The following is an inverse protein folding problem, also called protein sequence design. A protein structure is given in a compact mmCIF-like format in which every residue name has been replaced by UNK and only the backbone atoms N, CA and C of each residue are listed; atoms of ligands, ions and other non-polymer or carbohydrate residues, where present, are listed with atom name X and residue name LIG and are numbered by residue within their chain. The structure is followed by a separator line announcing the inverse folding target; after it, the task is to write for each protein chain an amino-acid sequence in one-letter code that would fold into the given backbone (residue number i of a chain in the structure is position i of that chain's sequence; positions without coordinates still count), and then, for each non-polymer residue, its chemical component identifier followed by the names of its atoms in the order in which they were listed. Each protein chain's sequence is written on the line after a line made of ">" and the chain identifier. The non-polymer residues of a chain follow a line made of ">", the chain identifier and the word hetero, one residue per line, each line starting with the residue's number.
data_IF_390500763695
#
_entry.id   IF_390500763695
#
_cell.length_a   1.000
_cell.length_b   1.000
_cell.length_c   1.000
_cell.angle_alpha   90.00
_cell.angle_beta   90.00
_cell.angle_gamma   90.00
#
_symmetry.space_group_name_H-M   'P 1'
#
loop_
_entity.id
_entity.type
_entity.pdbx_description
1 polymer ?
#
# COMPACT_ATOMS: atom_id res chain seq x y z
N UNK A 1 79.56 -17.74 1.66
CA UNK A 1 78.80 -16.72 0.90
C UNK A 1 77.67 -17.31 1.16
N UNK A 2 76.95 -17.17 2.21
CA UNK A 2 75.47 -17.66 2.25
C UNK A 2 74.84 -16.50 1.29
N UNK A 3 74.27 -17.44 0.39
CA UNK A 3 72.68 -16.02 -0.15
C UNK A 3 71.42 -16.78 0.74
N UNK A 4 70.33 -15.83 1.46
CA UNK A 4 69.69 -15.91 1.99
C UNK A 4 68.29 -15.53 1.05
N UNK A 5 67.35 -16.46 0.49
CA UNK A 5 66.33 -15.93 -0.31
C UNK A 5 65.26 -15.76 0.00
N UNK A 6 65.27 -14.68 0.15
CA UNK A 6 63.62 -14.19 0.76
C UNK A 6 62.62 -13.92 0.20
N UNK A 7 61.70 -15.44 0.61
CA UNK A 7 60.44 -15.63 0.09
C UNK A 7 59.62 -14.60 0.55
N UNK A 8 59.07 -13.74 -0.57
CA UNK A 8 57.82 -13.12 -0.15
C UNK A 8 56.32 -13.40 0.17
N UNK A 9 55.95 -14.03 0.82
CA UNK A 9 54.30 -14.44 0.71
C UNK A 9 53.33 -13.48 0.67
N UNK A 10 52.72 -12.94 -0.48
CA UNK A 10 51.60 -12.40 -1.04
C UNK A 10 50.55 -13.09 -0.67
N UNK A 11 50.01 -12.26 0.69
CA UNK A 11 48.54 -12.50 0.83
C UNK A 11 47.68 -12.01 0.18
N UNK A 12 47.03 -12.95 -0.55
CA UNK A 12 45.82 -12.16 -1.20
C UNK A 12 44.56 -12.34 -0.81
N UNK A 13 44.40 -11.14 -0.08
CA UNK A 13 43.16 -10.88 0.86
C UNK A 13 41.83 -10.88 -0.59
N UNK A 14 41.39 -12.05 -0.92
CA UNK A 14 40.34 -12.08 -1.41
C UNK A 14 38.80 -11.53 -0.42
N UNK A 15 38.62 -10.13 -0.78
CA UNK A 15 37.33 -9.88 -0.33
C UNK A 15 36.31 -10.79 -0.85
N UNK A 16 35.22 -11.30 0.03
CA UNK A 16 33.84 -11.69 -0.33
C UNK A 16 33.34 -10.41 -0.75
N UNK A 17 33.22 -9.58 -1.41
CA UNK A 17 31.84 -8.72 -1.19
C UNK A 17 30.54 -9.41 -1.49
N UNK A 18 30.12 -9.65 -0.35
CA UNK A 18 28.57 -10.34 -0.16
C UNK A 18 27.41 -9.29 -1.19
N UNK A 19 27.09 -9.96 -2.48
CA UNK A 19 26.54 -8.74 -2.82
C UNK A 19 24.87 -8.80 -2.47
N UNK A 20 24.81 -8.30 -1.54
CA UNK A 20 23.61 -7.84 -1.32
C UNK A 20 22.46 -7.92 -2.38
N UNK A 21 21.56 -8.36 -1.99
CA UNK A 21 20.26 -8.23 -3.86
C UNK A 21 19.77 -6.89 -2.95
N UNK A 22 20.00 -5.79 -3.68
CA UNK A 22 18.12 -4.56 -3.50
C UNK A 22 17.22 -5.11 -2.84
N UNK A 23 16.43 -4.43 -1.58
CA UNK A 23 15.40 -5.00 -0.92
C UNK A 23 14.47 -4.50 -2.17
N UNK A 24 13.21 -5.69 -2.10
CA UNK A 24 12.39 -5.55 -2.85
C UNK A 24 11.38 -4.39 -2.40
N UNK A 25 11.39 -3.87 -3.00
CA UNK A 25 9.82 -2.21 -2.96
C UNK A 25 8.97 -2.42 -3.23
N UNK A 26 8.00 -2.03 -2.26
CA UNK A 26 6.65 -2.23 -1.90
C UNK A 26 6.21 -0.93 -1.62
N UNK A 27 5.49 -0.48 -2.44
CA UNK A 27 4.90 0.67 -2.57
C UNK A 27 3.39 0.57 -1.79
N UNK A 28 2.74 1.20 -0.84
CA UNK A 28 1.47 1.25 -0.18
C UNK A 28 0.90 2.55 -0.39
N UNK A 29 -0.05 2.05 -1.45
CA UNK A 29 -0.77 3.41 -2.20
C UNK A 29 -1.87 3.79 -0.95
N UNK A 30 -2.39 4.68 -1.03
CA UNK A 30 -3.76 4.87 -0.57
C UNK A 30 -3.96 6.76 0.19
N UNK A 31 -4.96 6.37 0.73
CA UNK A 31 -5.55 7.67 1.71
C UNK A 31 -5.14 8.34 3.24
N UNK A 32 -5.66 8.59 3.73
CA UNK A 32 -5.78 8.67 5.58
C UNK A 32 -5.61 7.26 5.86
N UNK A 33 -5.99 6.31 6.07
CA UNK A 33 -5.77 5.00 6.91
C UNK A 33 -4.40 4.41 6.01
N UNK A 34 -3.76 4.56 4.99
CA UNK A 34 -2.30 4.35 5.04
C UNK A 34 -1.66 5.32 4.95
N UNK A 35 -2.13 6.57 5.27
CA UNK A 35 -1.27 7.43 5.80
C UNK A 35 -0.88 7.70 7.15
N UNK A 36 -1.61 6.92 8.07
CA UNK A 36 -1.85 6.52 9.10
C UNK A 36 -2.39 8.00 10.08
N UNK A 37 -3.72 8.33 9.44
CA UNK A 37 -4.36 9.45 10.54
C UNK A 37 -4.68 9.04 11.95
N UNK A 38 -4.25 10.03 12.68
CA UNK A 38 -4.50 9.25 14.35
C UNK A 38 -3.77 8.55 14.48
N UNK A 39 -2.48 8.14 14.00
CA UNK A 39 -1.10 7.17 14.62
C UNK A 39 -0.15 8.23 15.15
N UNK A 40 -0.24 8.26 16.65
CA UNK A 40 1.07 9.19 16.59
C UNK A 40 2.38 9.14 16.16
N UNK A 41 2.80 7.39 15.66
CA UNK A 41 4.31 6.92 15.62
C UNK A 41 3.88 6.49 14.05
N UNK A 42 3.55 7.42 13.23
CA UNK A 42 3.24 6.48 11.86
C UNK A 42 4.26 5.14 11.02
N UNK A 43 5.40 6.04 11.46
CA UNK A 43 6.66 5.01 10.64
C UNK A 43 6.57 3.83 10.89
N UNK A 44 6.08 3.67 12.51
CA UNK A 44 6.43 1.90 12.76
C UNK A 44 4.71 1.74 13.09
N UNK A 45 3.77 2.15 13.50
CA UNK A 45 2.40 1.93 14.24
C UNK A 45 1.44 2.05 12.78
N UNK A 46 1.44 2.68 11.75
CA UNK A 46 0.60 2.77 10.48
C UNK A 46 0.72 1.66 10.12
N UNK A 47 0.16 1.07 9.15
CA UNK A 47 -0.18 -0.70 8.66
C UNK A 47 1.38 -0.68 7.96
N UNK A 48 1.75 0.47 6.91
CA UNK A 48 3.03 0.15 6.34
C UNK A 48 4.15 0.13 6.94
N UNK A 49 4.52 0.48 7.88
CA UNK A 49 5.28 0.52 8.96
C UNK A 49 5.00 -0.66 9.80
N UNK A 50 4.34 -0.91 10.14
CA UNK A 50 3.63 -2.61 10.92
C UNK A 50 4.63 -3.75 9.95
N UNK A 51 4.26 -3.70 8.47
CA UNK A 51 4.12 -4.56 7.48
C UNK A 51 5.66 -4.32 6.64
N UNK A 52 6.42 -3.14 7.17
CA UNK A 52 7.86 -3.27 6.93
C UNK A 52 8.87 -4.21 8.01
N UNK A 53 8.18 -3.84 9.24
CA UNK A 53 8.78 -4.45 10.02
C UNK A 53 8.38 -6.09 10.55
N UNK A 54 7.49 -6.73 9.87
CA UNK A 54 7.19 -7.87 9.44
C UNK A 54 7.69 -8.90 8.82
N UNK A 55 8.32 -7.88 7.32
CA UNK A 55 8.97 -8.09 6.03
C UNK A 55 10.37 -8.06 6.57
N UNK A 56 10.90 -7.50 7.48
CA UNK A 56 12.34 -7.23 7.86
C UNK A 56 13.19 -6.72 6.44
N UNK A 57 14.27 -6.96 6.93
CA UNK A 57 15.18 -6.04 5.66
C UNK A 57 15.57 -6.50 4.19
N UNK A 58 14.71 -7.31 3.61
CA UNK A 58 14.76 -7.75 2.31
C UNK A 58 13.79 -6.94 1.50
N UNK A 59 12.86 -5.95 2.02
CA UNK A 59 11.78 -5.11 1.72
C UNK A 59 11.42 -3.97 2.35
N UNK A 60 12.00 -3.29 1.39
CA UNK A 60 11.79 -1.41 1.41
C UNK A 60 10.48 -1.07 1.24
N UNK A 61 9.97 -1.30 2.15
CA UNK A 61 8.00 -0.68 2.03
C UNK A 61 7.73 0.82 2.17
N UNK A 62 6.97 1.53 1.42
CA UNK A 62 7.05 2.93 1.69
C UNK A 62 5.82 2.96 1.77
N UNK A 63 5.14 4.34 2.55
CA UNK A 63 4.03 4.53 3.05
C UNK A 63 3.76 5.99 1.58
N UNK A 64 2.91 5.54 0.83
CA UNK A 64 2.44 6.42 -0.31
C UNK A 64 1.00 7.07 -0.10
N UNK A 65 0.34 7.25 1.44
CA UNK A 65 -0.99 7.33 1.81
C UNK A 65 -0.97 9.27 1.95
N UNK A 66 -2.16 9.40 1.33
CA UNK A 66 -2.22 10.78 1.35
C UNK A 66 -3.72 10.94 2.04
N UNK A 67 -4.23 12.20 3.40
CA UNK A 67 -5.25 12.32 3.55
C UNK A 67 -6.52 12.48 3.06
N UNK A 68 -7.52 12.26 2.50
CA UNK A 68 -8.56 12.94 1.93
C UNK A 68 -8.27 12.62 0.39
N UNK A 69 -7.65 11.60 0.57
CA UNK A 69 -7.48 11.46 -1.56
C UNK A 69 -8.53 10.43 -1.50
N UNK A 70 -8.97 10.69 -3.00
CA UNK A 70 -9.80 9.79 -3.70
C UNK A 70 -9.48 8.75 -4.94
N UNK A 71 -9.96 7.85 -5.46
CA UNK A 71 -9.86 7.27 -6.68
C UNK A 71 -9.81 8.32 -8.08
N UNK A 72 -11.13 9.12 -7.70
CA UNK A 72 -11.95 9.50 -9.07
C UNK A 72 -11.04 10.78 -9.06
N UNK A 73 -11.29 11.29 -10.52
CA UNK A 73 -10.12 12.18 -10.97
C UNK A 73 -11.13 14.00 -10.93
N UNK A 74 -12.36 13.86 -10.65
CA UNK A 74 -13.52 14.92 -10.54
C UNK A 74 -13.96 15.27 -9.44
N UNK A 75 -13.02 14.82 -8.42
CA UNK A 75 -13.43 15.23 -7.09
C UNK A 75 -12.83 15.99 -6.23
N UNK A 76 -12.82 16.44 -5.03
CA UNK A 76 -12.01 16.98 -4.25
C UNK A 76 -10.63 17.15 -3.78
N UNK A 77 -10.05 15.90 -4.21
CA UNK A 77 -8.42 15.67 -3.82
C UNK A 77 -7.95 14.29 -4.57
N UNK A 78 -7.83 14.54 -5.90
CA UNK A 78 -7.74 13.47 -7.05
C UNK A 78 -5.97 12.66 -6.26
N UNK A 79 -6.45 11.24 -6.06
CA UNK A 79 -4.82 10.77 -5.72
C UNK A 79 -3.76 10.90 -6.64
N UNK A 80 -4.36 10.86 -7.91
CA UNK A 80 -3.28 11.07 -8.94
C UNK A 80 -2.21 12.73 -9.64
N UNK A 81 -3.25 13.67 -8.45
CA UNK A 81 -2.77 14.88 -8.24
C UNK A 81 -1.43 15.21 -7.28
N UNK A 82 -1.64 13.87 -6.27
CA UNK A 82 -0.55 14.35 -5.20
C UNK A 82 0.79 13.92 -5.30
N UNK A 83 1.63 14.55 -4.93
CA UNK A 83 2.94 14.61 -5.02
C UNK A 83 3.45 13.00 -4.66
N UNK A 84 2.62 12.64 -3.32
CA UNK A 84 3.09 10.82 -2.82
C UNK A 84 2.98 10.08 -4.03
N UNK A 85 1.61 10.15 -5.04
CA UNK A 85 1.40 10.02 -6.01
C UNK A 85 3.02 9.61 -7.28
N UNK A 86 3.47 10.53 -7.57
CA UNK A 86 4.31 10.74 -8.29
C UNK A 86 5.79 10.01 -7.67
N UNK A 87 6.27 10.34 -6.04
CA UNK A 87 6.85 9.60 -5.56
C UNK A 87 6.96 8.18 -5.31
N UNK A 88 5.88 7.67 -5.38
CA UNK A 88 5.45 6.31 -5.06
C UNK A 88 6.23 5.43 -7.05
N UNK A 89 5.44 6.55 -7.72
CA UNK A 89 6.09 6.00 -9.62
C UNK A 89 7.41 6.31 -9.66
N UNK A 90 7.75 7.29 -9.25
CA UNK A 90 9.29 7.37 -9.10
C UNK A 90 9.64 6.43 -7.94
N UNK A 91 9.64 5.83 -7.31
CA UNK A 91 10.03 4.46 -6.16
C UNK A 91 10.49 3.61 -7.00
N UNK A 92 10.14 3.32 -8.25
CA UNK A 92 9.58 1.88 -9.05
C UNK A 92 9.56 0.72 -8.41
N UNK A 93 8.63 0.51 -7.62
CA UNK A 93 8.08 -0.57 -6.94
C UNK A 93 8.17 -2.03 -7.58
N UNK A 94 8.13 -3.35 -6.94
CA UNK A 94 8.50 -4.38 -7.57
C UNK A 94 6.92 -5.00 -6.76
N UNK A 95 6.43 -4.06 -5.65
CA UNK A 95 4.57 -4.58 -5.54
C UNK A 95 4.17 -3.55 -4.92
N UNK A 96 3.02 -3.25 -5.04
CA UNK A 96 2.21 -2.30 -4.83
C UNK A 96 0.91 -2.48 -4.35
N UNK A 97 0.34 -2.05 -2.97
CA UNK A 97 -1.35 -2.31 -2.57
C UNK A 97 -2.03 -0.86 -3.21
N UNK A 98 -3.25 -0.76 -3.76
CA UNK A 98 -3.70 0.09 -3.49
C UNK A 98 -5.28 0.34 -2.93
N UNK A 99 -5.41 1.07 -2.01
CA UNK A 99 -5.64 1.19 -0.87
C UNK A 99 -6.75 3.09 -1.00
N UNK A 100 -7.59 2.71 -1.98
CA UNK A 100 -8.49 4.04 -1.83
C UNK A 100 -10.01 3.98 -1.89
N UNK A 101 -10.66 4.65 -2.31
CA UNK A 101 -12.05 4.25 -2.78
C UNK A 101 -12.77 4.60 -0.92
N UNK A 102 -12.62 4.77 0.52
CA UNK A 102 -12.96 5.42 1.43
C UNK A 102 -13.58 6.78 0.93
N UNK A 103 -12.57 7.93 0.40
CA UNK A 103 -13.05 9.22 0.56
C UNK A 103 -14.04 9.85 -0.97
N UNK A 104 -14.08 8.49 -1.73
CA UNK A 104 -15.15 8.89 -3.06
C UNK A 104 -16.30 8.34 -2.97
N UNK A 105 -16.84 8.31 -1.31
CA UNK A 105 -18.08 7.88 -0.87
C UNK A 105 -18.95 8.95 -0.52
N UNK A 106 -18.02 10.07 0.07
CA UNK A 106 -18.37 11.20 0.24
C UNK A 106 -19.25 11.74 -0.95
N UNK A 107 -21.03 12.11 -0.49
CA UNK A 107 -21.47 12.10 -1.34
C UNK A 107 -21.74 13.26 -2.51
N UNK A 108 -20.65 14.31 -2.31
CA UNK A 108 -20.20 14.84 -3.23
C UNK A 108 -19.36 14.56 -4.04
N UNK A 109 -18.29 13.37 -4.25
CA UNK A 109 -17.43 12.84 -4.85
C UNK A 109 -18.33 11.64 -5.39
N UNK A 110 -19.51 10.98 -4.60
CA UNK A 110 -20.38 9.81 -5.49
C UNK A 110 -21.09 9.95 -6.79
N UNK A 111 -21.37 11.69 -6.38
CA UNK A 111 -22.30 11.87 -7.71
C UNK A 111 -21.21 11.39 -8.92
N UNK A 112 -20.09 11.49 -9.25
CA UNK A 112 -19.60 11.28 -10.52
C UNK A 112 -19.06 9.94 -10.99
N UNK A 113 -19.85 9.00 -10.17
CA UNK A 113 -19.82 7.35 -9.61
C UNK A 113 -19.39 6.20 -10.73
N UNK A 114 -19.72 7.36 -11.77
CA UNK A 114 -19.92 6.42 -13.13
C UNK A 114 -18.31 6.45 -13.55
N UNK A 115 -17.20 7.64 -13.37
CA UNK A 115 -16.04 7.58 -13.82
C UNK A 115 -14.76 6.88 -12.75
N UNK A 116 -15.49 6.04 -11.90
CA UNK A 116 -14.67 5.48 -10.45
C UNK A 116 -13.32 4.34 -10.87
N UNK A 117 -14.49 3.22 -11.85
CA UNK A 117 -13.67 2.09 -12.74
C UNK A 117 -12.50 2.98 -13.67
N UNK A 118 -13.04 3.69 -14.26
CA UNK A 118 -11.87 4.87 -15.33
C UNK A 118 -10.69 5.35 -15.15
N UNK A 119 -10.93 5.51 -13.68
CA UNK A 119 -10.21 6.33 -13.13
C UNK A 119 -9.51 5.72 -12.56
N UNK A 120 -9.61 4.20 -11.72
CA UNK A 120 -8.72 3.46 -11.10
C UNK A 120 -8.10 2.39 -12.53
N UNK A 121 -8.39 2.26 -13.35
CA UNK A 121 -7.58 1.55 -14.36
C UNK A 121 -6.69 2.10 -14.36
N UNK A 122 -7.29 3.89 -14.91
CA UNK A 122 -5.70 4.74 -15.57
C UNK A 122 -4.94 4.50 -14.68
N UNK A 123 -4.81 4.96 -12.52
CA UNK A 123 -4.40 4.36 -11.73
C UNK A 123 -3.52 3.35 -11.77
N UNK A 124 -4.12 2.07 -12.19
CA UNK A 124 -3.71 0.58 -12.55
C UNK A 124 -2.47 0.65 -13.39
N UNK A 125 -2.64 1.24 -14.56
CA UNK A 125 -2.05 0.98 -15.71
C UNK A 125 -0.68 2.24 -15.90
N UNK A 126 -0.82 3.25 -15.08
CA UNK A 126 0.37 4.20 -14.38
C UNK A 126 1.46 3.43 -13.62
N UNK A 127 1.18 2.23 -13.04
CA UNK A 127 1.87 1.79 -12.35
C UNK A 127 2.38 0.14 -13.11
N UNK A 128 1.81 0.04 -14.17
CA UNK A 128 1.59 -1.32 -14.69
C UNK A 128 2.71 -0.93 -15.63
N UNK A 129 2.65 0.21 -16.30
CA UNK A 129 3.73 0.89 -17.29
C UNK A 129 4.91 0.75 -16.56
N UNK A 130 5.09 1.02 -15.20
CA UNK A 130 6.65 0.86 -14.78
C UNK A 130 7.75 0.11 -15.21
N UNK A 131 9.09 0.71 -15.38
CA UNK A 131 10.18 -0.37 -15.86
C UNK A 131 10.12 -2.06 -14.86
N UNK A 132 9.73 -1.69 -13.83
CA UNK A 132 9.53 -2.67 -12.19
C UNK A 132 8.85 -3.74 -12.69
N UNK A 133 7.70 -3.71 -13.79
CA UNK A 133 6.33 -4.44 -13.73
C UNK A 133 6.04 -4.77 -12.82
N UNK A 134 5.45 -4.10 -11.55
CA UNK A 134 5.17 -4.31 -10.17
C UNK A 134 3.82 -5.39 -10.35
N UNK A 135 3.78 -6.25 -9.50
CA UNK A 135 2.91 -6.99 -8.88
C UNK A 135 1.63 -6.09 -8.15
N UNK A 136 0.50 -5.93 -8.76
CA UNK A 136 -0.70 -4.54 -8.41
C UNK A 136 -1.76 -5.63 -7.41
N UNK A 137 -1.78 -4.99 -6.35
CA UNK A 137 -2.72 -5.75 -5.36
C UNK A 137 -3.59 -4.72 -5.17
N UNK A 138 -5.31 -5.12 -5.25
CA UNK A 138 -6.67 -3.85 -4.82
C UNK A 138 -6.67 -4.41 -3.85
N UNK A 139 -7.21 -3.28 -2.72
CA UNK A 139 -7.50 -3.55 -1.49
C UNK A 139 -8.73 -2.89 -1.49
N UNK A 140 -10.08 -3.50 -0.86
CA UNK A 140 -11.26 -3.57 -0.79
C UNK A 140 -11.34 -2.79 0.73
N UNK A 141 -11.76 -0.83 0.54
CA UNK A 141 -11.83 -0.43 1.58
C UNK A 141 -12.00 -0.66 3.05
N UNK A 142 -11.76 -0.57 4.52
CA UNK A 142 -12.14 -1.08 5.72
C UNK A 142 -13.70 -0.59 5.71
N UNK A 143 -13.90 -1.09 6.83
CA UNK A 143 -16.15 -0.42 6.73
C UNK A 143 -16.04 1.23 7.52
N UNK A 144 -17.07 1.64 7.23
CA UNK A 144 -16.83 2.86 8.49
C UNK A 144 -18.09 2.47 9.29
N UNK A 145 -17.65 3.09 10.20
CA UNK A 145 -18.94 3.23 11.34
C UNK A 145 -19.68 4.09 12.04
N UNK A 146 -19.30 5.32 10.97
CA UNK A 146 -19.96 6.83 11.05
C UNK A 146 -20.06 7.53 10.41
N UNK A 147 -20.12 8.85 9.98
CA UNK A 147 -20.01 9.76 9.49
C UNK A 147 -19.61 10.84 9.35
N UNK A 148 -18.55 10.50 9.91
CA UNK A 148 -17.30 11.73 10.02
C UNK A 148 -16.73 12.38 8.81
N UNK A 149 -16.66 13.54 8.40
CA UNK A 149 -15.82 13.80 7.19
C UNK A 149 -16.68 13.18 5.94
N UNK A 150 -18.44 13.24 6.19
CA UNK A 150 -18.98 12.87 5.05
C UNK A 150 -18.91 11.63 4.69
N UNK A 151 -17.87 10.38 4.89
CA UNK A 151 -18.09 8.95 4.61
C UNK A 151 -18.95 8.85 4.83
N UNK A 152 -19.50 8.03 3.62
CA UNK A 152 -20.93 6.52 4.07
C UNK A 152 -20.83 5.23 3.44
N UNK A 153 -20.81 4.72 4.94
CA UNK A 153 -20.37 3.10 4.71
C UNK A 153 -20.96 2.19 3.43
N UNK A 154 -22.19 2.58 3.51
CA UNK A 154 -23.27 2.11 2.62
C UNK A 154 -22.76 2.55 0.96
N UNK A 155 -22.19 3.53 1.26
CA UNK A 155 -21.48 3.54 -0.55
C UNK A 155 -20.52 2.79 -0.42
N UNK A 156 -19.47 2.60 0.27
CA UNK A 156 -18.81 1.84 0.06
C UNK A 156 -18.87 0.54 0.83
N UNK A 157 -19.89 0.04 0.74
CA UNK A 157 -20.23 -1.20 0.92
C UNK A 157 -21.04 -1.40 -0.37
N UNK A 158 -21.66 -1.17 -0.58
CA UNK A 158 -22.67 -1.46 -1.86
C UNK A 158 -22.50 -0.59 -3.36
N UNK A 159 -21.29 0.05 -3.62
CA UNK A 159 -20.97 1.13 -4.87
C UNK A 159 -19.29 0.84 -4.96
N UNK A 160 -18.64 1.33 -4.03
CA UNK A 160 -16.84 1.28 -3.92
C UNK A 160 -16.54 0.18 -4.13
N UNK A 161 -16.62 -0.71 -3.25
CA UNK A 161 -16.27 -1.93 -3.09
C UNK A 161 -16.54 -2.68 -4.61
N UNK A 162 -18.24 -3.41 -4.95
CA UNK A 162 -18.38 -4.15 -6.40
C UNK A 162 -17.50 -3.08 -7.52
N UNK A 163 -17.33 -2.04 -8.00
CA UNK A 163 -16.15 -1.48 -8.65
C UNK A 163 -15.20 -2.01 -8.42
N UNK A 164 -14.23 -1.85 -7.33
CA UNK A 164 -13.32 -2.40 -7.51
C UNK A 164 -12.98 -4.10 -7.60
N UNK A 165 -14.45 -4.89 -7.02
CA UNK A 165 -14.02 -6.39 -7.39
C UNK A 165 -14.29 -6.49 -9.40
N UNK A 166 -14.97 -5.53 -9.69
CA UNK A 166 -15.29 -5.76 -11.26
C UNK A 166 -14.48 -5.06 -12.26
N UNK A 167 -13.17 -3.93 -11.46
CA UNK A 167 -11.58 -3.75 -12.03
C UNK A 167 -10.95 -4.63 -12.01
N UNK A 168 -11.04 -5.47 -10.67
CA UNK A 168 -10.18 -6.45 -10.17
C UNK A 168 -10.13 -7.55 -11.46
N UNK A 169 -11.30 -8.26 -11.78
CA UNK A 169 -11.91 -9.14 -12.57
C UNK A 169 -11.29 -8.41 -14.17
N UNK A 170 -11.73 -7.39 -15.07
CA UNK A 170 -11.50 -7.18 -15.74
C UNK A 170 -9.85 -6.98 -16.08
N UNK A 171 -9.28 -6.37 -15.22
CA UNK A 171 -7.57 -6.12 -15.23
C UNK A 171 -6.90 -7.64 -14.73
N UNK A 172 -7.67 -8.37 -14.39
CA UNK A 172 -6.98 -9.66 -14.14
C UNK A 172 -6.16 -9.52 -13.02
N UNK A 173 -6.56 -8.90 -12.05
CA UNK A 173 -5.49 -8.52 -10.63
C UNK A 173 -6.03 -9.23 -9.30
N UNK A 174 -5.29 -9.20 -8.02
CA UNK A 174 -5.75 -10.06 -7.04
C UNK A 174 -6.14 -8.89 -6.01
N UNK A 175 -7.29 -9.38 -5.67
CA UNK A 175 -8.04 -8.37 -3.85
C UNK A 175 -7.66 -9.01 -2.85
N UNK A 176 -7.30 -7.61 -2.47
CA UNK A 176 -6.86 -7.85 -0.57
C UNK A 176 -8.14 -7.83 0.06
N UNK A 177 -9.05 -8.25 0.57
CA UNK A 177 -10.03 -7.66 1.77
C UNK A 177 -9.59 -7.21 2.93
N UNK A 178 -9.66 -6.40 3.12
CA UNK A 178 -9.61 -5.37 4.23
C UNK A 178 -10.57 -5.20 4.58
N UNK A 179 -12.16 -5.40 4.30
CA UNK A 179 -13.21 -4.85 5.04
C UNK A 179 -13.55 -6.01 5.73
N UNK A 180 -13.63 -7.08 5.37
CA UNK A 180 -14.54 -8.22 5.89
C UNK A 180 -13.91 -8.76 7.25
N UNK A 181 -12.24 -8.57 7.61
CA UNK A 181 -11.64 -8.74 8.83
C UNK A 181 -11.94 -7.77 10.07
N UNK A 182 -12.69 -6.51 9.58
CA UNK A 182 -12.70 -5.50 10.52
C UNK A 182 -13.99 -5.06 10.85
N UNK A 183 -15.02 -5.90 9.85
CA UNK A 183 -16.46 -5.66 10.20
C UNK A 183 -16.78 -5.24 11.32
N UNK A 184 -16.66 -6.20 12.36
CA UNK A 184 -16.72 -6.16 13.70
C UNK A 184 -16.64 -5.99 15.20
N UNK A 185 -15.02 -5.02 14.57
CA UNK A 185 -14.02 -3.94 15.11
C UNK A 185 -14.17 -2.60 15.67
N UNK A 186 -15.47 -2.21 15.66
CA UNK A 186 -15.91 -0.89 15.95
C UNK A 186 -15.05 -0.37 17.19
N UNK A 187 -14.65 -0.82 17.89
CA UNK A 187 -13.41 -0.24 19.29
C UNK A 187 -12.29 -0.19 18.27
N UNK A 188 -11.99 -0.21 17.82
CA UNK A 188 -10.18 -0.15 16.65
C UNK A 188 -10.48 1.07 16.03
N UNK A 189 -12.09 2.03 16.38
CA UNK A 189 -12.08 3.17 14.87
C UNK A 189 -12.75 3.90 16.10
N UNK A 190 -11.74 4.63 16.66
CA UNK A 190 -11.95 5.78 17.58
C UNK A 190 -12.83 7.07 17.32
N UNK A 191 -12.33 7.28 15.92
CA UNK A 191 -13.03 8.47 15.26
C UNK A 191 -14.44 7.63 14.22
N UNK A 192 -14.48 6.67 14.16
CA UNK A 192 -15.26 5.90 13.59
C UNK A 192 -14.89 6.08 12.13
N UNK A 193 -13.81 6.17 11.58
CA UNK A 193 -13.07 5.99 10.30
C UNK A 193 -11.92 5.34 10.19
N UNK A 194 -11.03 5.59 10.68
CA UNK A 194 -9.26 5.25 10.79
C UNK A 194 -9.38 5.10 12.11
N UNK A 195 -8.67 3.50 11.57
CA UNK A 195 -8.44 2.98 12.35
C UNK A 195 -7.23 3.19 13.60
N UNK A 196 -7.14 2.78 14.73
CA UNK A 196 -6.44 3.07 15.62
C UNK A 196 -4.92 1.75 15.61
N UNK A 197 -3.74 1.50 16.19
CA UNK A 197 -2.43 1.33 16.06
C UNK A 197 -3.33 -0.68 15.64
N UNK A 198 -3.94 -1.22 16.77
CA UNK A 198 -4.46 -2.71 16.40
C UNK A 198 -5.71 -2.96 14.84
N UNK A 199 -6.04 -2.09 14.85
CA UNK A 199 -6.94 -1.72 13.67
C UNK A 199 -5.73 -1.67 12.51
N UNK A 200 -4.75 -0.96 12.67
CA UNK A 200 -3.91 -0.97 12.08
C UNK A 200 -2.85 -1.91 11.59
N UNK A 201 -2.58 -2.74 12.63
CA UNK A 201 -1.94 -4.25 12.32
C UNK A 201 -2.73 -5.29 12.05
N UNK A 202 -4.08 -5.01 12.67
CA UNK A 202 -4.87 -5.89 11.65
C UNK A 202 -4.83 -5.89 10.09
N UNK A 203 -4.94 -4.99 9.69
CA UNK A 203 -4.25 -4.57 8.06
C UNK A 203 -3.02 -4.78 7.90
N UNK A 204 -2.07 -4.68 8.46
CA UNK A 204 -0.57 -4.94 7.92
C UNK A 204 -0.63 -6.74 7.78
N UNK A 205 -1.18 -7.36 9.21
CA UNK A 205 -1.32 -8.89 8.61
C UNK A 205 -2.02 -9.53 7.37
N UNK A 206 -3.21 -8.93 7.77
CA UNK A 206 -4.08 -9.23 6.34
C UNK A 206 -3.04 -8.95 4.35
N UNK A 207 -2.43 -7.81 4.77
CA UNK A 207 -1.63 -7.58 3.38
C UNK A 207 -0.51 -8.50 3.50
N UNK A 208 0.05 -9.30 4.35
CA UNK A 208 1.30 -10.02 4.65
C UNK A 208 0.77 -11.56 4.39
N UNK A 209 -0.25 -11.97 4.75
CA UNK A 209 -0.97 -13.08 4.52
C UNK A 209 -1.62 -13.26 2.83
N UNK A 210 -1.91 -12.08 2.63
CA UNK A 210 -2.67 -12.27 0.83
C UNK A 210 -1.20 -12.18 0.02
N UNK A 211 -0.20 -11.31 0.67
CA UNK A 211 1.07 -10.88 -0.75
C UNK A 211 2.11 -11.72 -0.22
N UNK A 212 2.12 -12.11 0.61
CA UNK A 212 3.84 -12.71 1.33
C UNK A 212 3.83 -13.79 1.83
N UNK A 213 2.58 -14.46 2.45
CA UNK A 213 2.53 -15.80 3.13
C UNK A 213 2.33 -16.61 1.99
N UNK A 214 3.17 -17.64 2.05
CA UNK A 214 3.31 -18.85 0.89
C UNK A 214 1.96 -19.43 0.85
N UNK A 215 1.03 -19.57 -0.08
CA UNK A 215 -0.13 -20.45 -0.06
C UNK A 215 0.77 -22.05 0.20
N UNK A 216 0.69 -22.64 1.09
CA UNK A 216 1.12 -24.28 1.06
C UNK A 216 0.19 -24.81 0.15
#
# INVERSE_FOLDING_TARGET
>A
MKKQLLIIMSAIVLTLSACQSEPVRVACVGDSITFGHGIKDRAHDAYPGVLSTMLGPKYDVRNFGVSGSTTMMGTDMPYMNEQAYKDALAFNPRIVTIKLGTNDSKPYNWKESEHFKQDLKTLIESFRSLPSKPQIWLCLPVPAYGHAWSINDSVIYNGVIPYIKEVAQEENLPIIDLNTPLQDKKQYFPDTIHPNEEGQKLIAQTIFEYVFSKKK
#
